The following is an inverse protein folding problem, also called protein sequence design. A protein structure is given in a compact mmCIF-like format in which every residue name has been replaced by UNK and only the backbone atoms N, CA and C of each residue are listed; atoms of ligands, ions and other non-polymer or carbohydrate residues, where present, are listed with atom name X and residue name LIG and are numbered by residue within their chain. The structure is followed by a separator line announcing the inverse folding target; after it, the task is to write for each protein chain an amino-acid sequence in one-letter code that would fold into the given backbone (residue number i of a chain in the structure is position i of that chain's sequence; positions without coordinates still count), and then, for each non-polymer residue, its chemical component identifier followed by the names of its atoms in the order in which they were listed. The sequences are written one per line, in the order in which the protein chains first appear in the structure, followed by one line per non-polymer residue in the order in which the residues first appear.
data_IF_325412039308
#
_entry.id   IF_325412039308
#
_cell.length_a   1.000
_cell.length_b   1.000
_cell.length_c   1.000
_cell.angle_alpha   90.00
_cell.angle_beta   90.00
_cell.angle_gamma   90.00
#
_symmetry.space_group_name_H-M   'P 1'
#
loop_
_entity.id
_entity.type
_entity.pdbx_description
1 polymer ?
#
# COMPACT_ATOMS: atom_id res chain seq x y z
N UNK A 1 -32.13 -0.04 -4.89
CA UNK A 1 -30.23 0.74 -4.92
C UNK A 1 -31.02 2.12 -5.72
N UNK A 2 -30.88 3.36 -6.10
CA UNK A 2 -30.89 4.17 -6.96
C UNK A 2 -29.35 4.05 -8.19
N UNK A 3 -29.89 3.68 -9.22
CA UNK A 3 -28.63 3.77 -10.37
C UNK A 3 -27.36 2.63 -10.37
N UNK A 4 -26.80 2.59 -11.42
CA UNK A 4 -25.21 1.45 -11.85
C UNK A 4 -24.72 1.79 -10.75
N UNK A 5 -23.54 1.10 -10.27
CA UNK A 5 -22.41 1.42 -9.19
C UNK A 5 -21.55 1.44 -9.91
N UNK A 6 -20.54 2.54 -9.30
CA UNK A 6 -19.15 2.64 -10.20
C UNK A 6 -18.34 1.88 -10.05
N UNK A 7 -17.93 1.49 -11.10
CA UNK A 7 -16.61 0.87 -11.21
C UNK A 7 -15.39 1.21 -12.04
N UNK A 8 -14.45 1.91 -11.37
CA UNK A 8 -13.12 2.53 -12.36
C UNK A 8 -12.17 1.31 -12.19
N UNK A 9 -11.52 1.69 -13.14
CA UNK A 9 -10.71 0.31 -13.47
C UNK A 9 -9.47 1.42 -14.24
N UNK A 10 -8.26 1.27 -13.36
CA UNK A 10 -7.10 1.59 -13.88
C UNK A 10 -6.59 0.67 -14.76
N UNK A 11 -6.24 1.42 -16.10
CA UNK A 11 -5.27 0.84 -17.32
C UNK A 11 -4.32 1.16 -17.54
N UNK A 12 -3.62 1.04 -16.37
CA UNK A 12 -1.88 1.25 -16.76
C UNK A 12 -1.03 0.67 -15.75
N UNK A 13 -1.69 -0.77 -15.39
CA UNK A 13 -1.09 -1.76 -14.43
C UNK A 13 -1.88 -3.16 -14.81
N UNK A 14 -0.29 -3.70 -14.38
CA UNK A 14 -0.91 -5.40 -14.67
C UNK A 14 -1.44 -5.94 -16.19
N UNK A 15 -2.80 -6.71 -15.96
CA UNK A 15 -3.63 -7.40 -16.82
C UNK A 15 -3.89 -6.51 -17.35
N UNK A 16 -4.53 -5.70 -17.02
CA UNK A 16 -5.69 -3.94 -17.80
C UNK A 16 -4.69 -3.68 -18.65
N UNK A 17 -3.46 -3.67 -18.63
CA UNK A 17 -2.84 -2.85 -19.91
C UNK A 17 -2.64 -3.77 -21.60
N UNK A 18 -2.92 -5.20 -21.27
CA UNK A 18 -2.50 -6.07 -22.25
C UNK A 18 -4.08 -6.15 -23.19
N UNK A 19 -5.28 -6.20 -22.81
CA UNK A 19 -6.30 -6.54 -23.24
C UNK A 19 -7.60 -5.95 -22.80
N UNK A 20 -7.72 -4.81 -23.55
CA UNK A 20 -8.85 -4.05 -23.55
C UNK A 20 -10.09 -3.97 -23.25
N UNK A 21 -10.18 -4.67 -24.69
CA UNK A 21 -11.76 -4.95 -24.51
C UNK A 21 -11.98 -6.72 -24.24
N UNK A 22 -11.58 -7.26 -24.70
CA UNK A 22 -11.51 -8.83 -23.39
C UNK A 22 -11.69 -8.67 -22.08
N UNK A 23 -10.89 -8.03 -21.02
CA UNK A 23 -10.80 -7.44 -19.99
C UNK A 23 -12.57 -6.87 -19.63
N UNK A 24 -12.80 -5.89 -20.86
CA UNK A 24 -14.30 -5.13 -20.32
C UNK A 24 -15.26 -6.26 -20.13
N UNK A 25 -15.00 -7.08 -21.72
CA UNK A 25 -16.32 -8.30 -21.70
C UNK A 25 -16.64 -9.21 -20.39
N UNK A 26 -15.72 -9.55 -19.92
CA UNK A 26 -15.14 -10.27 -18.63
C UNK A 26 -15.61 -9.55 -17.56
N UNK A 27 -15.45 -8.38 -16.85
CA UNK A 27 -16.09 -7.94 -16.34
C UNK A 27 -17.27 -7.62 -16.50
N UNK A 28 -17.78 -7.03 -17.49
CA UNK A 28 -19.28 -6.93 -17.32
C UNK A 28 -20.30 -8.13 -17.35
N UNK A 29 -19.60 -9.45 -18.00
CA UNK A 29 -20.22 -10.40 -17.65
C UNK A 29 -20.18 -10.96 -16.33
N UNK A 30 -19.04 -11.04 -15.59
CA UNK A 30 -18.62 -11.46 -14.03
C UNK A 30 -19.87 -10.24 -13.22
N UNK A 31 -20.26 -9.11 -13.38
CA UNK A 31 -20.70 -8.32 -12.85
C UNK A 31 -22.54 -8.94 -12.89
N UNK A 32 -22.82 -8.82 -13.89
CA UNK A 32 -23.79 -9.40 -14.44
C UNK A 32 -23.97 -10.34 -14.08
N UNK A 33 -23.82 -11.75 -13.89
CA UNK A 33 -23.80 -13.23 -13.72
C UNK A 33 -23.95 -12.80 -11.62
N UNK A 34 -23.15 -11.15 -11.37
CA UNK A 34 -23.26 -11.58 -9.75
C UNK A 34 -24.68 -10.56 -9.50
N UNK A 35 -25.38 -10.42 -10.11
CA UNK A 35 -26.71 -9.67 -10.45
C UNK A 35 -26.97 -7.96 -10.00
N UNK A 36 -25.45 -7.41 -10.37
CA UNK A 36 -25.14 -5.74 -9.87
C UNK A 36 -25.19 -5.23 -11.18
N UNK A 37 -25.72 -3.74 -11.58
CA UNK A 37 -25.62 -3.04 -12.60
C UNK A 37 -24.53 -2.45 -11.99
N UNK A 38 -23.41 -1.75 -13.19
CA UNK A 38 -22.41 -1.18 -12.95
C UNK A 38 -22.21 0.09 -13.89
N UNK A 39 -21.38 1.46 -13.56
CA UNK A 39 -21.24 2.17 -14.92
C UNK A 39 -19.46 1.55 -14.66
N UNK A 40 -19.06 1.43 -15.31
CA UNK A 40 -17.83 0.75 -15.59
C UNK A 40 -17.35 1.98 -16.65
N UNK A 41 -15.69 2.55 -16.09
CA UNK A 41 -14.71 3.52 -16.57
C UNK A 41 -13.67 3.21 -16.42
N UNK A 42 -12.77 2.93 -17.71
CA UNK A 42 -11.35 2.90 -17.91
C UNK A 42 -10.78 4.25 -17.71
N UNK A 43 -9.85 4.11 -16.26
CA UNK A 43 -8.42 5.63 -16.35
C UNK A 43 -7.35 5.36 -16.74
N UNK A 44 -6.73 6.09 -17.26
CA UNK A 44 -5.00 6.14 -16.71
C UNK A 44 -4.68 6.59 -15.60
N UNK A 45 -3.70 5.51 -15.09
CA UNK A 45 -3.42 5.92 -13.58
C UNK A 45 -3.68 7.66 -12.94
N UNK A 46 -2.74 8.57 -13.75
CA UNK A 46 -3.19 9.83 -13.47
C UNK A 46 -4.38 10.15 -13.19
N UNK A 47 -5.66 9.86 -13.87
CA UNK A 47 -6.61 10.17 -13.64
C UNK A 47 -7.96 9.19 -12.95
N UNK A 48 -7.28 8.35 -11.60
CA UNK A 48 -7.74 7.75 -11.18
C UNK A 48 -8.55 8.63 -9.92
N UNK A 49 -7.76 10.00 -9.22
CA UNK A 49 -8.04 10.31 -8.23
C UNK A 49 -9.35 11.10 -8.57
N UNK A 50 -9.37 12.21 -9.36
CA UNK A 50 -10.46 13.02 -10.06
C UNK A 50 -11.37 11.92 -10.70
N UNK A 51 -11.46 10.57 -10.97
CA UNK A 51 -12.43 9.72 -11.38
C UNK A 51 -13.06 9.69 -9.96
N UNK A 52 -12.37 9.41 -8.89
CA UNK A 52 -12.82 8.28 -7.72
C UNK A 52 -13.57 10.21 -6.82
N UNK A 53 -12.47 11.17 -7.12
CA UNK A 53 -13.32 12.25 -6.22
C UNK A 53 -14.85 12.67 -6.94
N UNK A 54 -15.32 12.38 -8.16
CA UNK A 54 -16.54 12.55 -8.80
C UNK A 54 -17.39 11.33 -8.57
N UNK A 55 -17.01 10.38 -7.69
CA UNK A 55 -17.99 8.74 -7.43
C UNK A 55 -18.16 9.02 -5.64
N UNK A 56 -17.27 9.33 -5.18
CA UNK A 56 -17.20 9.65 -3.63
C UNK A 56 -18.47 10.41 -3.21
N UNK A 57 -18.89 9.64 -2.07
CA UNK A 57 -20.51 9.53 -1.46
C UNK A 57 -21.69 8.71 -1.66
N UNK A 58 -20.82 8.39 -3.35
CA UNK A 58 -22.08 6.61 -3.66
C UNK A 58 -21.97 5.79 -2.54
N UNK A 59 -22.76 5.34 -2.32
CA UNK A 59 -22.64 4.15 -1.48
C UNK A 59 -21.72 2.81 -1.70
N UNK A 60 -21.66 3.13 -2.80
CA UNK A 60 -20.60 1.50 -3.09
C UNK A 60 -19.68 1.95 -4.21
N UNK A 61 -18.83 2.27 -3.95
CA UNK A 61 -17.61 2.06 -5.01
C UNK A 61 -16.81 0.96 -5.54
N UNK A 62 -16.70 0.93 -7.05
CA UNK A 62 -15.87 -0.60 -6.65
C UNK A 62 -14.56 0.47 -7.87
N UNK A 63 -13.38 -0.36 -7.26
CA UNK A 63 -11.55 0.23 -7.68
C UNK A 63 -11.62 -0.93 -8.54
N UNK A 64 -10.93 -1.07 -9.21
CA UNK A 64 -10.21 -2.07 -10.02
C UNK A 64 -8.88 -1.78 -10.30
N UNK A 65 -7.48 -2.18 -9.91
CA UNK A 65 -6.22 -2.27 -10.00
C UNK A 65 -5.82 -3.07 -8.59
N UNK A 66 -4.65 -2.78 -8.95
CA UNK A 66 -3.54 -2.97 -7.78
C UNK A 66 -3.12 -2.25 -6.36
N UNK A 67 -2.62 -2.34 -5.46
CA UNK A 67 -2.49 -1.40 -4.11
C UNK A 67 -2.15 -0.07 -4.20
N UNK A 68 -0.93 0.84 -5.45
CA UNK A 68 -1.24 2.17 -5.97
C UNK A 68 -2.17 2.27 -6.02
N UNK A 69 -3.32 1.56 -6.65
CA UNK A 69 -4.41 2.57 -7.32
C UNK A 69 -5.44 2.22 -6.22
N UNK A 70 -5.48 1.17 -4.87
CA UNK A 70 -6.35 1.69 -4.07
C UNK A 70 -6.24 2.30 -2.71
N UNK A 71 -4.60 2.45 -2.97
CA UNK A 71 -3.86 3.19 -2.03
C UNK A 71 -4.57 5.41 -2.39
N UNK A 72 -4.76 5.24 -3.67
CA UNK A 72 -4.74 6.81 -4.15
C UNK A 72 -6.42 7.07 -4.25
N UNK A 73 -6.90 5.86 -3.94
CA UNK A 73 -8.38 5.83 -3.81
C UNK A 73 -9.02 5.85 -2.47
N UNK A 74 -8.82 5.31 -1.50
CA UNK A 74 -8.92 5.14 -0.16
C UNK A 74 -9.15 6.13 0.32
N UNK A 75 -8.62 7.50 0.62
CA UNK A 75 -8.64 8.36 1.34
C UNK A 75 -9.77 9.13 1.15
N UNK A 76 -9.99 9.47 -0.30
CA UNK A 76 -11.16 10.33 -1.45
C UNK A 76 -12.74 9.21 -0.69
N UNK A 77 -12.81 7.91 -0.56
CA UNK A 77 -13.94 7.17 -0.60
C UNK A 77 -13.99 7.03 1.22
N UNK A 78 -12.94 7.15 1.99
CA UNK A 78 -13.22 7.10 3.69
C UNK A 78 -14.18 8.70 3.88
N UNK A 79 -13.24 9.69 3.33
CA UNK A 79 -13.47 10.92 3.73
C UNK A 79 -15.27 11.11 3.22
N UNK A 80 -15.53 10.64 2.16
CA UNK A 80 -17.32 10.95 1.87
C UNK A 80 -18.19 9.71 2.42
N UNK A 81 -17.28 8.44 3.24
CA UNK A 81 -18.22 7.46 3.78
C UNK A 81 -18.65 6.64 2.78
N UNK A 82 -17.67 6.53 1.59
CA UNK A 82 -18.36 5.28 0.94
C UNK A 82 -17.70 4.14 0.64
N UNK A 83 -18.12 2.86 0.79
CA UNK A 83 -17.53 1.45 0.65
C UNK A 83 -17.24 1.62 -0.56
N UNK A 84 -16.00 0.68 -0.42
CA UNK A 84 -14.76 0.31 -1.39
C UNK A 84 -15.03 -1.04 -1.33
N UNK A 85 -15.22 -1.17 -3.01
CA UNK A 85 -15.49 -2.54 -3.37
C UNK A 85 -14.10 -2.91 -3.80
N UNK A 86 -13.69 -4.10 -3.85
CA UNK A 86 -12.15 -4.35 -4.27
C UNK A 86 -12.14 -5.26 -5.79
N UNK A 87 -11.73 -4.76 -7.00
CA UNK A 87 -11.42 -5.42 -8.25
C UNK A 87 -10.25 -5.88 -8.57
N UNK A 88 -9.32 -6.95 -7.91
CA UNK A 88 -8.08 -7.32 -7.86
C UNK A 88 -7.36 -7.19 -8.88
N UNK A 89 -7.14 -6.19 -9.64
CA UNK A 89 -6.41 -6.57 -11.40
C UNK A 89 -5.02 -6.05 -11.72
N UNK A 90 -4.03 -6.11 -10.09
CA UNK A 90 -3.00 -5.52 -9.61
C UNK A 90 -2.30 -7.09 -10.08
N UNK A 91 -0.85 -6.43 -9.97
CA UNK A 91 0.32 -7.77 -9.94
C UNK A 91 0.23 -8.64 -8.73
N UNK A 92 0.67 -7.62 -7.55
CA UNK A 92 0.44 -8.42 -6.12
C UNK A 92 -0.70 -8.24 -5.53
N UNK A 93 -1.64 -7.73 -5.84
CA UNK A 93 -2.85 -7.48 -4.68
C UNK A 93 -2.47 -7.60 -3.33
N UNK A 94 -1.64 -6.96 -2.73
CA UNK A 94 -1.83 -7.30 -0.86
C UNK A 94 -2.83 -7.09 -0.41
N UNK A 95 -3.70 -5.76 -0.21
CA UNK A 95 -4.61 -5.55 0.31
C UNK A 95 -5.87 -6.71 -0.02
N UNK A 96 -6.02 -6.73 -1.03
CA UNK A 96 -6.76 -7.88 -1.72
C UNK A 96 -6.61 -9.28 -1.33
N UNK A 97 -5.88 -9.56 -0.95
CA UNK A 97 -4.86 -11.06 -0.46
C UNK A 97 -5.13 -10.99 1.27
N UNK A 98 -4.65 -9.99 2.12
CA UNK A 98 -4.97 -10.02 3.30
C UNK A 98 -6.46 -9.56 3.77
N UNK A 99 -7.48 -9.05 3.17
CA UNK A 99 -8.87 -8.82 3.20
C UNK A 99 -9.20 -10.41 3.34
N UNK A 100 -9.08 -11.37 2.56
CA UNK A 100 -9.38 -12.66 1.45
C UNK A 100 -9.96 -12.39 0.39
N UNK A 101 -9.84 -11.40 -0.15
CA UNK A 101 -11.06 -11.07 -0.95
C UNK A 101 -10.61 -12.20 -2.59
N UNK A 102 -11.35 -12.92 -3.16
CA UNK A 102 -11.10 -13.58 -4.02
C UNK A 102 -9.90 -13.27 -5.27
N UNK A 103 -9.69 -13.36 -6.04
CA UNK A 103 -8.39 -12.99 -7.32
C UNK A 103 -8.95 -13.05 -8.33
N UNK A 104 -9.93 -13.86 -8.87
CA UNK A 104 -10.63 -14.33 -9.58
C UNK A 104 -11.70 -13.52 -10.03
N UNK A 105 -12.29 -12.77 -11.38
CA UNK A 105 -13.02 -11.96 -11.11
C UNK A 105 -14.65 -12.45 -10.94
N UNK A 106 -15.08 -13.25 -11.29
CA UNK A 106 -16.24 -14.16 -11.05
C UNK A 106 -16.36 -14.07 -9.46
N UNK A 107 -16.00 -14.41 -8.88
CA UNK A 107 -15.68 -14.76 -7.10
C UNK A 107 -15.67 -13.41 -6.49
N UNK A 108 -14.73 -12.95 -6.75
CA UNK A 108 -15.46 -10.88 -6.27
C UNK A 108 -16.00 -9.95 -6.89
N UNK A 109 -16.53 -10.05 -7.72
CA UNK A 109 -17.90 -9.55 -8.17
C UNK A 109 -18.82 -10.15 -7.73
N UNK A 110 -19.18 -11.62 -7.51
CA UNK A 110 -20.16 -12.15 -6.34
C UNK A 110 -19.77 -11.74 -4.94
N UNK A 111 -18.60 -11.79 -4.29
CA UNK A 111 -18.42 -11.18 -2.86
C UNK A 111 -18.55 -9.51 -2.54
N UNK A 112 -18.51 -8.70 -3.92
CA UNK A 112 -19.46 -7.29 -3.78
C UNK A 112 -20.53 -6.96 -4.23
N UNK A 113 -21.12 -8.08 -4.53
CA UNK A 113 -22.67 -8.27 -4.50
C UNK A 113 -23.41 -8.34 -3.33
N UNK A 114 -22.52 -9.62 -2.60
CA UNK A 114 -23.52 -9.91 -1.38
C UNK A 114 -22.65 -10.02 -0.12
N UNK A 115 -20.87 -10.06 -0.27
CA UNK A 115 -20.36 -9.72 0.93
C UNK A 115 -20.53 -8.80 1.69
N UNK A 116 -20.22 -9.29 3.54
CA UNK A 116 -20.10 -8.37 4.50
C UNK A 116 -19.56 -7.06 4.36
N UNK A 117 -19.75 -5.85 5.13
CA UNK A 117 -18.45 -4.73 5.27
C UNK A 117 -18.05 -5.00 6.10
N UNK A 118 -16.41 -4.95 6.21
CA UNK A 118 -15.37 -4.64 7.39
C UNK A 118 -14.90 -2.98 7.28
N UNK A 119 -14.61 -2.91 8.26
CA UNK A 119 -13.86 -1.28 8.59
C UNK A 119 -12.57 -1.86 9.23
N UNK A 120 -11.29 -0.95 8.14
CA UNK A 120 -10.57 -0.76 8.04
C UNK A 120 -9.69 0.59 9.00
N UNK A 121 -8.54 0.18 8.78
CA UNK A 121 -7.24 1.93 9.41
C UNK A 121 -7.06 2.26 8.30
N UNK A 122 -6.37 3.76 8.24
CA UNK A 122 -5.77 3.97 7.45
C UNK A 122 -4.74 4.93 8.14
N UNK A 123 -3.13 4.64 7.15
CA UNK A 123 -2.49 5.59 7.43
C UNK A 123 -1.90 6.85 7.02
N UNK A 124 -2.18 8.11 7.91
CA UNK A 124 -1.84 9.74 7.14
C UNK A 124 -0.10 10.17 7.43
N UNK A 125 0.15 10.53 6.27
CA UNK A 125 1.33 11.28 7.01
C UNK A 125 1.46 12.61 6.36
N UNK A 126 0.81 13.86 6.76
CA UNK A 126 1.01 15.35 6.46
C UNK A 126 -0.44 15.02 5.42
N UNK A 127 -1.41 14.26 6.01
CA UNK A 127 -2.56 14.50 5.70
C UNK A 127 -2.45 13.79 4.40
N UNK A 128 -1.39 12.87 3.70
CA UNK A 128 -1.46 12.39 2.20
C UNK A 128 -2.15 10.51 3.17
N UNK A 129 -2.81 9.89 2.57
CA UNK A 129 -3.09 8.66 2.91
C UNK A 129 -2.36 7.44 2.45
N UNK A 130 -2.09 6.61 3.23
CA UNK A 130 -1.39 5.39 2.85
C UNK A 130 -2.26 3.96 3.40
N UNK A 131 -2.68 2.71 2.71
CA UNK A 131 -3.38 1.84 3.45
C UNK A 131 -2.43 0.95 4.10
N UNK A 132 -1.46 0.57 3.09
CA UNK A 132 -0.21 -0.54 3.55
C UNK A 132 0.69 -0.05 4.58
N UNK A 133 2.04 0.89 3.79
CA UNK A 133 2.65 1.56 5.09
C UNK A 133 3.69 2.64 3.84
N UNK A 134 3.97 3.46 4.79
CA UNK A 134 5.03 4.32 4.43
C UNK A 134 6.36 4.42 4.50
N UNK A 135 7.20 4.55 3.98
CA UNK A 135 9.07 4.55 4.00
C UNK A 135 9.88 5.53 3.65
N UNK A 136 10.47 6.46 4.59
CA UNK A 136 11.69 7.13 4.30
C UNK A 136 13.06 6.28 4.26
N UNK A 137 14.00 6.73 3.61
CA UNK A 137 15.05 6.37 2.76
C UNK A 137 15.36 5.53 1.81
N UNK A 138 15.88 4.58 1.95
CA UNK A 138 16.44 3.61 0.65
C UNK A 138 15.31 3.08 -0.32
N UNK A 139 13.78 2.96 0.01
CA UNK A 139 13.06 2.37 -0.90
C UNK A 139 12.54 3.62 -1.94
N UNK A 140 12.49 4.63 -1.29
CA UNK A 140 12.01 6.15 -2.21
C UNK A 140 13.36 6.30 -3.21
N UNK A 141 14.42 5.96 -3.17
CA UNK A 141 15.37 6.30 -3.71
C UNK A 141 15.82 4.96 -5.27
N UNK A 142 15.13 3.79 -4.66
CA UNK A 142 15.50 2.37 -5.67
C UNK A 142 14.13 2.24 -6.07
N UNK A 143 12.85 3.06 -6.30
CA UNK A 143 11.77 3.05 -6.94
C UNK A 143 12.13 3.86 -8.26
N UNK A 144 12.59 5.37 -8.07
CA UNK A 144 12.85 6.06 -8.84
C UNK A 144 14.23 5.48 -9.99
N UNK A 145 15.11 4.85 -9.45
CA UNK A 145 15.62 4.45 -10.39
C UNK A 145 15.55 3.48 -11.22
N UNK A 146 14.22 2.66 -10.88
CA UNK A 146 13.88 1.61 -11.68
C UNK A 146 13.44 2.07 -13.37
N UNK A 147 12.86 3.35 -13.38
CA UNK A 147 11.99 3.50 -14.88
C UNK A 147 13.08 3.77 -15.80
N UNK A 148 14.13 3.08 -15.75
CA UNK A 148 15.52 3.47 -17.10
C UNK A 148 16.26 2.73 -17.53
N UNK A 149 15.88 1.27 -17.09
CA UNK A 149 16.84 0.01 -16.79
C UNK A 149 16.10 -1.24 -18.00
N UNK A 150 17.00 -1.25 -19.19
CA UNK A 150 16.52 -2.62 -20.13
C UNK A 150 17.22 -3.58 -20.13
N UNK A 151 17.15 -4.44 -19.33
CA UNK A 151 17.93 -5.56 -18.55
C UNK A 151 16.58 -6.44 -18.52
N UNK A 152 17.05 -8.10 -18.06
CA UNK A 152 16.25 -8.88 -17.79
C UNK A 152 16.18 -8.61 -16.39
N UNK A 153 15.05 -9.08 -15.90
CA UNK A 153 14.46 -8.71 -14.82
C UNK A 153 15.37 -8.58 -13.16
N UNK A 154 16.20 -9.92 -13.55
CA UNK A 154 16.63 -10.45 -12.22
C UNK A 154 17.79 -9.72 -11.86
N UNK A 155 18.84 -9.66 -13.16
CA UNK A 155 20.11 -8.91 -13.31
C UNK A 155 19.77 -7.58 -12.98
N UNK A 156 18.76 -6.65 -13.22
CA UNK A 156 17.99 -5.31 -13.12
C UNK A 156 18.00 -5.51 -11.78
N UNK A 157 17.27 -6.33 -11.36
CA UNK A 157 17.13 -6.20 -9.94
C UNK A 157 18.49 -6.33 -8.89
N UNK A 158 19.25 -7.11 -9.08
CA UNK A 158 20.73 -7.21 -8.37
C UNK A 158 21.49 -5.55 -8.74
N UNK A 159 21.79 -5.17 -10.39
CA UNK A 159 22.57 -3.66 -10.24
C UNK A 159 21.29 -3.18 -9.55
N UNK A 160 19.80 -2.48 -9.97
CA UNK A 160 19.79 -1.84 -9.21
C UNK A 160 19.94 -1.99 -7.60
N UNK A 161 19.84 -3.23 -6.62
CA UNK A 161 20.26 -3.10 -5.33
C UNK A 161 21.74 -2.86 -4.77
N UNK A 162 22.50 -2.95 -5.97
CA UNK A 162 23.78 -2.93 -6.04
C UNK A 162 23.92 -1.21 -5.78
N UNK A 163 23.52 -0.46 -6.78
CA UNK A 163 23.51 0.47 -7.27
C UNK A 163 23.07 1.79 -5.70
N UNK A 164 21.88 0.72 -5.31
CA UNK A 164 21.02 1.32 -4.29
C UNK A 164 21.82 1.04 -2.93
N UNK A 165 22.35 0.36 -2.46
CA UNK A 165 23.66 0.15 -1.35
C UNK A 165 24.38 0.85 -1.60
N UNK A 166 24.99 1.61 -2.83
CA UNK A 166 26.34 2.46 -2.81
C UNK A 166 25.86 3.70 -2.54
N UNK A 167 24.36 3.83 -2.66
CA UNK A 167 24.05 5.45 -2.62
C UNK A 167 23.52 5.21 -1.34
N UNK A 168 23.03 4.48 -0.52
CA UNK A 168 22.38 4.12 0.92
C UNK A 168 22.92 5.34 1.50
N UNK A 169 21.89 6.20 2.26
CA UNK A 169 22.92 7.19 3.13
C UNK A 169 22.22 6.90 4.88
N UNK A 170 22.77 7.13 5.54
CA UNK A 170 22.38 6.82 6.71
C UNK A 170 21.95 8.70 7.00
N UNK A 171 20.53 8.76 7.08
CA UNK A 171 19.52 9.66 7.88
C UNK A 171 19.86 9.98 9.36
N UNK A 172 20.01 10.91 9.96
CA UNK A 172 20.11 11.36 11.39
C UNK A 172 17.95 12.00 11.15
N UNK A 173 17.38 10.92 12.16
CA UNK A 173 15.94 11.52 12.36
C UNK A 173 15.79 11.25 13.61
N UNK A 174 15.08 12.45 14.24
CA UNK A 174 14.21 12.66 15.80
C UNK A 174 12.66 11.78 15.77
N UNK A 175 13.08 11.11 16.34
CA UNK A 175 11.17 10.46 16.43
C UNK A 175 10.13 10.97 17.50
N UNK A 176 9.49 11.79 17.83
CA UNK A 176 8.75 12.25 18.50
C UNK A 176 6.92 11.54 18.56
N UNK A 177 6.93 10.85 19.78
CA UNK A 177 5.75 9.78 19.81
C UNK A 177 5.59 9.94 21.32
N UNK A 178 4.36 9.02 21.61
CA UNK A 178 3.46 9.57 23.06
C UNK A 178 4.54 8.99 24.11
N UNK A 179 5.41 8.14 23.82
CA UNK A 179 6.08 7.92 24.83
C UNK A 179 8.05 8.73 24.99
N UNK A 180 8.08 9.50 24.06
CA UNK A 180 8.96 10.11 24.25
C UNK A 180 10.07 10.43 22.95
N UNK A 181 11.30 10.98 22.84
CA UNK A 181 11.75 11.49 21.93
C UNK A 181 12.65 10.33 21.52
N UNK A 182 13.37 10.03 20.17
CA UNK A 182 14.35 8.82 20.09
C UNK A 182 14.94 9.43 18.86
N UNK A 183 16.80 9.63 19.19
CA UNK A 183 17.24 10.07 17.98
C UNK A 183 17.76 8.79 17.10
N UNK A 184 17.56 8.60 16.12
CA UNK A 184 18.00 7.43 15.30
C UNK A 184 19.02 7.87 14.15
N UNK A 185 20.02 6.57 13.50
CA UNK A 185 20.93 6.50 12.84
C UNK A 185 20.17 5.74 11.44
N UNK A 186 19.38 6.03 10.55
CA UNK A 186 19.16 4.61 10.07
C UNK A 186 19.06 5.03 8.72
N UNK A 187 19.39 3.98 7.27
CA UNK A 187 19.38 3.70 6.11
C UNK A 187 17.92 4.19 5.34
N UNK A 188 16.95 3.50 6.53
CA UNK A 188 15.61 3.28 6.34
C UNK A 188 14.68 3.47 7.53
N UNK A 189 13.61 4.28 7.24
CA UNK A 189 12.62 4.11 8.47
C UNK A 189 11.44 3.72 7.84
N UNK A 190 10.64 2.55 8.61
CA UNK A 190 8.91 1.70 7.89
C UNK A 190 8.11 2.18 8.67
N UNK A 191 7.07 2.73 8.28
CA UNK A 191 5.80 3.27 9.44
C UNK A 191 4.57 1.83 8.23
N UNK A 192 4.00 0.71 9.02
CA UNK A 192 3.57 0.30 9.00
C UNK A 192 1.75 0.70 9.17
N UNK A 193 1.12 0.59 8.44
CA UNK A 193 -0.66 0.85 9.03
C UNK A 193 -0.62 -0.77 9.59
N UNK A 194 -0.96 -0.64 10.81
CA UNK A 194 -0.96 -1.65 11.68
C UNK A 194 0.17 -2.64 11.85
N UNK A 195 0.13 -4.07 12.64
CA UNK A 195 0.91 -4.41 12.85
C UNK A 195 1.76 -5.67 11.43
N UNK A 196 3.07 -5.83 11.18
CA UNK A 196 3.22 -6.43 10.87
C UNK A 196 3.86 -7.96 10.73
N UNK A 197 3.13 -8.75 10.45
CA UNK A 197 4.02 -10.08 10.53
C UNK A 197 5.49 -10.48 10.52
N UNK A 198 6.35 -10.60 11.58
CA UNK A 198 7.76 -10.47 10.91
C UNK A 198 8.15 -12.66 11.25
N UNK A 199 7.24 -13.44 10.85
CA UNK A 199 7.47 -14.59 10.55
C UNK A 199 8.16 -15.00 9.56
N UNK A 200 9.01 -15.68 9.30
CA UNK A 200 9.25 -16.45 7.84
C UNK A 200 8.47 -16.96 7.74
N UNK A 201 8.29 -16.68 5.91
CA UNK A 201 6.94 -16.99 4.98
C UNK A 201 6.10 -16.07 5.01
N UNK A 202 6.11 -15.45 6.11
CA UNK A 202 5.11 -14.18 6.22
C UNK A 202 5.53 -12.83 6.40
N UNK A 203 6.12 -12.70 5.61
CA UNK A 203 6.97 -11.20 5.51
C UNK A 203 5.86 -10.40 5.30
N UNK A 204 6.31 -8.94 5.65
CA UNK A 204 4.90 -8.13 4.87
C UNK A 204 3.31 -8.39 4.49
N UNK A 205 3.16 -9.81 5.27
CA UNK A 205 1.60 -9.54 5.54
C UNK A 205 1.24 -8.86 7.06
N UNK A 206 0.18 -8.11 6.93
CA UNK A 206 0.03 -7.93 8.65
C UNK A 206 -1.30 -8.57 9.42
N UNK A 207 -1.27 -8.74 10.68
CA UNK A 207 -1.61 -9.99 11.25
C UNK A 207 -3.27 -9.16 11.32
N UNK A 208 -3.41 -8.19 11.39
CA UNK A 208 -4.98 -7.20 11.68
C UNK A 208 -4.67 -5.80 10.25
N UNK A 209 -6.14 -5.46 10.02
CA UNK A 209 -6.06 -4.37 9.54
C UNK A 209 -6.84 -3.33 10.59
N UNK A 210 -7.26 -3.26 11.48
CA UNK A 210 -8.01 -2.57 12.23
C UNK A 210 -7.49 -2.52 13.96
N UNK A 211 -5.92 -2.79 14.10
CA UNK A 211 -5.55 -2.86 15.41
C UNK A 211 -5.46 -1.49 16.11
N UNK A 212 -5.56 -0.86 15.26
CA UNK A 212 -5.39 0.57 15.64
C UNK A 212 -3.76 1.45 15.71
N UNK A 213 -3.10 0.67 15.52
CA UNK A 213 -1.69 1.26 15.82
C UNK A 213 -0.60 1.36 14.47
N UNK A 214 0.24 2.56 14.82
CA UNK A 214 1.45 2.98 13.40
C UNK A 214 2.17 1.85 14.00
N UNK A 215 2.94 1.02 13.57
CA UNK A 215 4.30 0.23 13.75
C UNK A 215 5.01 0.36 12.92
N UNK A 216 6.58 0.86 13.88
CA UNK A 216 7.60 1.75 13.24
C UNK A 216 9.22 0.81 13.45
N UNK A 217 9.26 0.48 12.71
CA UNK A 217 10.67 -0.27 12.51
C UNK A 217 11.09 0.69 11.60
N UNK A 218 12.67 0.49 11.97
CA UNK A 218 14.11 1.14 11.84
C UNK A 218 15.18 -0.03 11.40
N UNK A 219 15.78 -0.05 10.03
CA UNK A 219 17.04 -1.03 9.70
C UNK A 219 18.04 -0.64 11.22
N UNK A 220 18.13 -1.89 11.40
CA UNK A 220 19.18 -1.88 12.78
C UNK A 220 20.72 -1.80 12.12
N UNK A 221 21.24 -2.52 10.94
CA UNK A 221 22.22 -2.12 10.52
C UNK A 221 22.93 -1.07 10.10
N UNK A 222 23.98 -0.62 10.81
CA UNK A 222 25.08 0.48 10.52
C UNK A 222 26.61 0.17 9.75
N UNK A 223 26.43 -0.74 8.89
CA UNK A 223 27.32 -1.95 8.20
C UNK A 223 27.21 -2.06 6.87
N UNK A 224 27.28 -1.92 5.58
CA UNK A 224 26.91 -2.32 4.37
C UNK A 224 27.08 -3.33 4.42
N UNK A 225 27.70 -4.16 4.68
CA UNK A 225 27.71 -6.17 4.50
C UNK A 225 26.96 -5.95 4.95
N UNK A 226 26.03 -5.64 6.00
CA UNK A 226 25.13 -6.40 6.65
C UNK A 226 23.53 -6.31 5.61
N UNK A 227 23.87 -4.71 5.57
CA UNK A 227 22.78 -4.68 4.31
C UNK A 227 23.03 -4.83 3.12
N UNK A 228 24.15 -5.93 2.75
CA UNK A 228 23.91 -6.22 1.25
C UNK A 228 23.48 -7.92 1.53
N UNK A 229 23.80 -8.60 2.65
CA UNK A 229 22.95 -9.55 3.17
C UNK A 229 21.75 -9.55 3.52
N UNK A 230 21.09 -8.54 3.90
CA UNK A 230 19.73 -8.00 3.99
C UNK A 230 18.87 -7.76 2.57
N UNK A 231 19.51 -7.18 1.88
CA UNK A 231 19.19 -6.60 0.27
C UNK A 231 19.22 -8.07 -0.40
N UNK A 232 20.09 -9.07 0.01
CA UNK A 232 20.44 -10.50 -0.95
C UNK A 232 18.89 -11.62 -0.03
N UNK A 233 19.06 -11.20 0.82
CA UNK A 233 17.85 -12.56 1.82
C UNK A 233 16.57 -11.56 1.37
N UNK A 234 16.19 -10.41 1.25
CA UNK A 234 14.97 -9.51 0.60
C UNK A 234 14.54 -10.39 -1.20
N UNK A 235 15.47 -10.45 -1.62
CA UNK A 235 15.71 -10.56 -3.09
C UNK A 235 15.27 -12.17 -3.40
N UNK A 236 15.27 -13.52 -2.52
CA UNK A 236 15.03 -14.74 -2.10
C UNK A 236 14.30 -14.85 -1.43
N UNK A 237 13.77 -14.09 -0.59
CA UNK A 237 12.38 -14.26 -0.04
C UNK A 237 12.76 -14.64 1.37
N UNK A 238 14.34 -14.30 1.97
CA UNK A 238 14.04 -14.83 3.20
C UNK A 238 15.27 -13.89 4.15
N UNK A 239 14.13 -13.04 4.54
CA UNK A 239 14.58 -11.61 5.63
C UNK A 239 14.27 -12.19 6.86
N UNK A 240 15.08 -11.68 7.47
CA UNK A 240 14.82 -12.27 9.26
C UNK A 240 14.77 -10.79 9.68
N UNK A 241 13.55 -10.97 10.44
CA UNK A 241 12.83 -9.84 10.84
C UNK A 241 14.07 -9.07 11.94
N UNK A 242 14.16 -9.92 13.13
CA UNK A 242 15.15 -9.70 14.36
C UNK A 242 16.35 -9.65 13.99
N UNK A 243 16.71 -9.99 12.66
CA UNK A 243 18.30 -9.52 13.08
C UNK A 243 18.40 -8.16 11.69
N UNK A 244 17.63 -8.37 11.17
CA UNK A 244 17.25 -7.24 9.59
C UNK A 244 16.63 -5.78 10.18
N UNK A 245 15.67 -5.65 11.05
CA UNK A 245 14.62 -4.49 11.85
C UNK A 245 15.08 -4.45 13.10
N UNK A 246 14.80 -3.59 13.49
CA UNK A 246 14.88 -2.97 14.69
C UNK A 246 13.35 -2.61 14.97
N UNK A 247 12.73 -2.99 15.69
CA UNK A 247 11.35 -2.84 15.76
C UNK A 247 11.57 -1.96 17.10
N UNK A 248 10.48 -0.57 16.50
CA UNK A 248 10.64 1.01 17.34
C UNK A 248 9.31 0.48 18.71
N UNK A 249 8.45 0.42 18.20
CA UNK A 249 7.12 0.31 18.89
C UNK A 249 6.27 0.27 18.26
N UNK A 250 5.00 0.22 18.50
CA UNK A 250 3.76 0.54 17.66
C UNK A 250 3.01 1.43 18.82
N UNK A 251 2.68 2.59 17.73
CA UNK A 251 2.03 4.07 18.09
C UNK A 251 1.16 3.94 17.41
N UNK A 252 0.46 5.29 18.21
CA UNK A 252 -0.91 5.77 17.66
C UNK A 252 -0.76 6.90 16.57
N UNK A 253 0.38 7.96 16.82
CA UNK A 253 1.37 8.93 16.65
C UNK A 253 2.82 9.10 16.50
N UNK A 254 2.85 9.45 15.51
CA UNK A 254 4.48 10.02 15.01
C UNK A 254 5.00 10.90 14.53
N UNK A 255 5.89 11.92 15.20
CA UNK A 255 6.33 13.06 14.34
C UNK A 255 7.85 12.52 13.71
N UNK A 256 8.20 13.08 12.51
CA UNK A 256 9.29 12.97 12.26
C UNK A 256 10.62 13.61 11.43
N UNK A 257 11.46 14.05 12.58
CA UNK A 257 12.07 15.30 11.72
C UNK A 257 13.60 14.87 11.60
N UNK A 258 14.33 15.81 10.95
CA UNK A 258 15.43 15.49 9.86
C UNK A 258 15.93 16.97 9.47
N UNK A 259 17.52 16.99 9.27
CA UNK A 259 18.07 18.67 8.54
C UNK A 259 17.32 18.52 7.51
N UNK A 260 16.81 18.46 6.68
CA UNK A 260 16.11 18.62 5.66
C UNK A 260 14.69 19.13 5.48
N UNK A 261 14.51 20.10 4.74
CA UNK A 261 12.89 20.96 4.61
C UNK A 261 12.23 19.99 4.35
N UNK A 262 12.66 19.70 2.87
CA UNK A 262 11.96 18.26 2.72
C UNK A 262 12.42 16.30 2.70
N UNK A 263 11.43 15.62 2.83
CA UNK A 263 12.13 14.45 2.52
C UNK A 263 11.10 13.13 1.56
N UNK A 264 11.85 12.68 0.93
CA UNK A 264 11.07 12.05 -0.36
C UNK A 264 10.79 10.70 0.86
N UNK A 265 9.19 10.08 0.35
CA UNK A 265 8.13 9.44 1.31
C UNK A 265 7.56 8.49 0.40
N UNK A 266 7.99 7.25 0.30
CA UNK A 266 7.02 6.03 -0.31
C UNK A 266 5.61 5.82 0.26
N UNK A 267 4.76 6.19 -0.51
CA UNK A 267 3.36 5.66 0.15
C UNK A 267 2.68 4.67 -0.87
N UNK A 268 2.61 3.65 0.21
CA UNK A 268 2.42 2.45 -0.58
C UNK A 268 2.81 2.46 -2.34
N UNK A 269 4.26 2.50 -2.00
CA UNK A 269 4.66 2.31 -3.25
C UNK A 269 5.34 3.57 -4.22
N UNK A 270 4.42 4.55 -4.12
CA UNK A 270 4.30 5.59 -4.67
C UNK A 270 5.46 7.24 -4.02
N UNK A 271 6.43 7.79 -4.34
CA UNK A 271 6.92 8.48 -3.76
C UNK A 271 6.68 9.99 -4.29
N UNK A 272 5.95 10.56 -2.68
CA UNK A 272 6.21 11.81 -2.63
C UNK A 272 7.27 12.49 -1.85
N UNK A 273 7.39 14.15 -2.47
CA UNK A 273 8.21 14.99 -1.65
C UNK A 273 7.56 15.89 -0.75
N UNK A 274 7.98 15.15 0.51
CA UNK A 274 6.97 15.92 2.05
C UNK A 274 7.71 16.97 2.56
N UNK A 275 7.39 17.88 3.45
CA UNK A 275 7.56 18.76 3.95
C UNK A 275 7.64 18.43 5.43
N UNK A 276 8.93 18.65 5.80
CA UNK A 276 9.57 18.48 7.31
C UNK A 276 8.72 19.56 8.28
N UNK A 277 8.13 18.97 9.55
CA UNK A 277 8.36 17.58 10.26
C UNK A 277 7.25 16.93 9.19
N UNK A 278 7.91 15.01 9.21
CA UNK A 278 6.34 14.48 9.34
C UNK A 278 5.58 13.92 10.18
N UNK A 279 4.53 14.26 10.06
CA UNK A 279 3.27 14.24 10.99
C UNK A 279 2.37 12.83 10.38
N UNK A 280 2.27 11.64 11.26
CA UNK A 280 1.93 10.42 11.14
C UNK A 280 1.07 10.33 12.32
N UNK A 281 -0.12 10.12 11.80
CA UNK A 281 -1.49 9.79 12.38
C UNK A 281 -2.08 8.42 11.76
N UNK A 282 -2.82 7.94 12.84
CA UNK A 282 -4.07 6.79 12.43
C UNK A 282 -5.28 7.26 12.54
N UNK A 283 -6.12 6.81 11.03
CA UNK A 283 -7.52 7.28 11.16
C UNK A 283 -8.05 5.73 11.39
N UNK A 284 -8.15 5.48 12.86
CA UNK A 284 -8.75 3.85 13.35
C UNK A 284 -10.07 3.95 12.19
N UNK A 285 -10.33 2.39 11.66
CA UNK A 285 -11.51 2.05 11.16
C UNK A 285 -12.43 3.46 9.82
N UNK A 286 -11.86 4.17 9.67
CA UNK A 286 -11.65 4.94 8.17
C UNK A 286 -12.48 4.15 7.07
N UNK A 287 -12.23 3.64 6.73
CA UNK A 287 -12.69 3.17 5.44
C UNK A 287 -13.47 1.43 5.31
N UNK A 288 -14.71 2.12 4.86
CA UNK A 288 -15.53 0.30 4.68
C UNK A 288 -15.45 -0.28 3.58
N UNK A 289 -14.70 -1.55 3.64
CA UNK A 289 -14.58 -1.96 2.45
C UNK A 289 -15.60 -3.55 2.55
N UNK A 290 -16.16 -4.09 0.95
CA UNK A 290 -16.38 -5.22 1.14
C UNK A 290 -15.76 -6.20 1.23
N UNK A 291 -15.55 -7.09 2.25
CA UNK A 291 -14.68 -8.27 2.39
C UNK A 291 -14.95 -9.63 3.06
N UNK A 292 -14.65 -10.73 2.68
CA UNK A 292 -15.08 -11.81 4.19
C UNK A 292 -14.80 -11.25 5.50
N UNK A 293 -15.34 -12.11 6.66
CA UNK A 293 -15.49 -11.63 8.31
C UNK A 293 -14.07 -12.42 8.09
N UNK A 294 -13.62 -12.51 9.12
CA UNK A 294 -12.35 -12.88 9.64
C UNK A 294 -13.02 -14.26 10.65
N UNK A 295 -12.18 -15.81 9.93
CA UNK A 295 -12.39 -16.31 10.97
C UNK A 295 -11.93 -16.17 12.04
N UNK A 296 -12.95 -16.55 13.14
CA UNK A 296 -12.31 -16.54 14.36
C UNK A 296 -10.83 -17.31 14.43
N UNK A 297 -10.24 -17.11 14.68
CA UNK A 297 -8.93 -17.98 15.56
C UNK A 297 -8.87 -18.34 16.56
#
# INVERSE_FOLDING_TARGET
MSGPVPLLVNRGGGAAAAQSEALEDEIRKAFADAGISIDLQFFPGEGMADAVAKVAGRKLVVIGGGDGTLGSAAGALAEAGSTLGILPLGTRNHLARELGIPLELPEAAKLIADGPQRRIDLGRVNGQVFVNNASIGFYPDLVQQREGIKLPRKLAAILAAAAALRRMRHRRLRLTMPGGEENIVTPMLFVGNNRYVLEAGRLGQRAALDDGVLSVYAVASRRRLALIGFAIRALIGRTDPDRDFAAIGDVSELCVTGPKRCIHVALDGEVKSLAVPLAFTLDSRALSVIAPLEEPT
#
